data_IF_631592201564
#
_entry.id   IF_631592201564
#
_cell.length_a   1.000
_cell.length_b   1.000
_cell.length_c   1.000
_cell.angle_alpha   90.00
_cell.angle_beta   90.00
_cell.angle_gamma   90.00
#
_symmetry.space_group_name_H-M   'P 1'
#
loop_
_entity.id
_entity.type
_entity.pdbx_description
1 polymer ?
#
# COMPACT_ATOMS: atom_id res chain seq x y z
N UNK A 1 -6.87 23.21 -13.68
CA UNK A 1 -6.88 22.28 -13.39
C UNK A 1 -5.80 21.28 -12.65
N UNK A 2 -5.52 21.81 -11.22
CA UNK A 2 -4.32 21.17 -11.35
C UNK A 2 -4.73 19.48 -10.84
N UNK A 3 -3.97 18.74 -11.42
CA UNK A 3 -3.87 17.24 -10.83
C UNK A 3 -3.80 17.23 -9.37
N UNK A 4 -3.71 18.28 -8.31
CA UNK A 4 -3.84 18.01 -6.98
C UNK A 4 -4.87 18.33 -6.39
N UNK A 5 -6.08 18.11 -7.51
CA UNK A 5 -8.01 18.88 -6.46
C UNK A 5 -8.42 17.01 -6.88
N UNK A 6 -8.04 15.99 -7.16
CA UNK A 6 -8.37 14.98 -7.67
C UNK A 6 -7.94 13.66 -6.65
N UNK A 7 -7.27 13.99 -5.64
CA UNK A 7 -6.37 13.18 -4.36
C UNK A 7 -8.31 13.28 -3.29
N UNK A 8 -8.62 12.60 -2.27
CA UNK A 8 -8.78 12.62 -1.54
C UNK A 8 -7.74 13.26 -0.86
N UNK A 9 -7.88 15.09 -0.17
CA UNK A 9 -6.87 15.26 0.34
C UNK A 9 -6.78 15.19 1.45
N UNK A 10 -6.66 14.14 2.02
CA UNK A 10 -6.45 13.35 3.11
C UNK A 10 -5.36 12.51 3.72
N UNK A 11 -4.54 11.81 2.73
CA UNK A 11 -3.30 11.09 2.38
C UNK A 11 -1.75 11.83 2.33
N UNK A 12 -1.93 12.24 3.23
CA UNK A 12 -0.47 12.93 3.63
C UNK A 12 0.43 11.81 2.77
N UNK A 13 1.11 12.48 1.86
CA UNK A 13 1.58 11.45 0.84
C UNK A 13 3.00 11.97 0.71
N UNK A 14 4.11 11.89 1.28
CA UNK A 14 5.68 12.52 0.60
C UNK A 14 6.44 11.11 1.01
N UNK A 15 6.71 10.03 0.08
CA UNK A 15 7.88 9.10 0.37
C UNK A 15 8.99 9.74 -0.58
N UNK A 16 10.14 9.50 0.44
CA UNK A 16 11.60 9.72 -0.46
C UNK A 16 12.00 8.67 -0.93
N UNK A 17 13.01 8.69 -1.74
CA UNK A 17 13.89 8.18 -2.46
C UNK A 17 14.46 7.40 -1.88
N UNK A 18 13.93 6.06 -1.42
CA UNK A 18 14.66 5.15 -1.14
C UNK A 18 13.71 4.13 -0.27
N UNK A 19 12.35 4.57 0.34
CA UNK A 19 11.39 4.16 1.10
C UNK A 19 10.22 3.00 0.52
N UNK A 20 9.34 2.48 1.05
CA UNK A 20 9.16 1.35 1.07
C UNK A 20 7.53 1.67 0.68
N UNK A 21 6.50 1.80 0.15
CA UNK A 21 5.24 1.55 -0.10
C UNK A 21 4.39 0.78 0.55
N UNK A 22 3.58 0.76 1.61
CA UNK A 22 2.47 -0.23 1.92
C UNK A 22 1.59 0.27 1.55
N UNK A 23 0.39 -0.30 0.83
CA UNK A 23 -0.89 0.05 0.73
C UNK A 23 -1.67 -1.57 1.51
N UNK A 24 -2.68 -1.17 2.16
CA UNK A 24 -3.70 -1.97 2.70
C UNK A 24 -5.13 -1.62 2.36
N UNK A 25 -5.68 -2.80 1.99
CA UNK A 25 -7.38 -1.77 1.18
C UNK A 25 -8.27 -3.22 0.95
N UNK A 26 -9.52 -2.72 1.71
CA UNK A 26 -10.82 -3.45 0.90
C UNK A 26 -11.14 -3.62 -0.08
N UNK A 27 -12.29 -4.28 -1.08
CA UNK A 27 -12.60 -3.92 -2.33
C UNK A 27 -13.08 -2.37 -2.19
N UNK A 28 -13.73 -1.77 -1.42
CA UNK A 28 -14.73 -0.86 -1.30
C UNK A 28 -13.73 0.62 -1.70
N UNK A 29 -12.57 0.64 -1.14
CA UNK A 29 -11.75 1.49 -0.93
C UNK A 29 -10.59 1.56 -2.54
N UNK A 30 -10.89 0.82 -3.26
CA UNK A 30 -10.02 0.05 -4.30
C UNK A 30 -9.16 1.67 -5.33
N UNK A 31 -10.84 2.00 -5.47
CA UNK A 31 -10.37 3.42 -6.12
C UNK A 31 -9.28 4.75 -6.00
N UNK A 32 -9.33 4.90 -4.45
CA UNK A 32 -8.27 4.94 -3.25
C UNK A 32 -7.08 4.48 -3.59
N UNK A 33 -7.00 3.22 -3.87
CA UNK A 33 -5.67 2.38 -4.14
C UNK A 33 -5.28 2.82 -5.47
N UNK A 34 -5.94 2.67 -6.04
CA UNK A 34 -5.54 3.59 -7.63
C UNK A 34 -4.98 4.64 -7.81
N UNK A 35 -5.88 5.53 -7.26
CA UNK A 35 -5.48 6.93 -7.18
C UNK A 35 -4.00 7.17 -6.51
N UNK A 36 -3.91 6.58 -5.45
CA UNK A 36 -2.59 6.71 -4.98
C UNK A 36 -1.76 6.16 -5.68
N UNK A 37 -1.53 5.10 -6.59
CA UNK A 37 -0.39 4.28 -7.35
C UNK A 37 0.01 5.04 -8.54
N UNK A 38 -0.85 6.06 -9.52
CA UNK A 38 -1.05 6.58 -10.11
C UNK A 38 -0.15 8.19 -9.76
N UNK A 39 -0.18 8.48 -8.33
CA UNK A 39 1.15 8.99 -8.25
C UNK A 39 2.00 9.01 -7.65
N UNK A 40 2.43 7.97 -7.68
CA UNK A 40 3.78 7.28 -7.57
C UNK A 40 4.67 7.49 -8.31
N UNK A 41 6.11 7.73 -7.82
CA UNK A 41 7.03 7.95 -8.58
C UNK A 41 7.39 6.94 -9.69
N UNK A 42 8.31 6.76 -10.74
CA UNK A 42 8.48 6.00 -11.77
C UNK A 42 9.34 5.48 -11.12
N UNK A 43 9.95 5.17 -10.20
CA UNK A 43 10.99 4.12 -9.49
C UNK A 43 10.55 3.93 -7.93
N UNK A 44 9.05 4.10 -7.95
CA UNK A 44 8.85 3.53 -6.28
C UNK A 44 8.92 2.13 -6.35
N UNK A 45 8.96 1.78 -4.96
CA UNK A 45 8.97 0.18 -4.59
C UNK A 45 7.58 0.30 -3.65
N UNK A 46 7.53 -1.28 -3.63
CA UNK A 46 6.30 -1.58 -2.60
C UNK A 46 5.57 -2.39 -2.31
N UNK A 47 4.71 -2.41 -1.89
CA UNK A 47 3.54 -3.93 -2.12
C UNK A 47 2.40 -3.17 -1.30
N UNK A 48 1.02 -3.98 -2.14
CA UNK A 48 -0.61 -3.79 -2.01
C UNK A 48 -1.14 -4.82 -2.00
N UNK A 49 -1.67 -4.57 -0.69
CA UNK A 49 -2.81 -5.53 -0.65
C UNK A 49 -3.82 -5.26 -0.87
N UNK A 50 -4.71 -5.68 -1.31
CA UNK A 50 -6.42 -5.77 -1.78
C UNK A 50 -7.20 -7.04 -1.10
N UNK A 51 -8.15 -7.07 -0.31
CA UNK A 51 -9.03 -8.03 0.48
C UNK A 51 -10.07 -7.81 -0.22
N UNK A 52 -10.67 -8.27 -1.01
CA UNK A 52 -11.66 -9.40 -1.75
C UNK A 52 -12.41 -9.92 -0.84
N UNK A 53 -14.27 -10.27 -1.72
CA UNK A 53 -15.01 -11.83 -0.84
C UNK A 53 -14.20 -13.01 -1.50
N UNK A 54 -14.20 -12.78 -3.32
CA UNK A 54 -13.68 -13.64 -3.74
C UNK A 54 -13.01 -13.73 -4.86
N UNK A 55 -12.95 -14.45 -6.12
CA UNK A 55 -12.07 -14.24 -7.38
C UNK A 55 -12.56 -13.25 -8.18
N UNK A 56 -13.74 -12.84 -8.35
CA UNK A 56 -15.32 -12.36 -9.13
C UNK A 56 -14.90 -10.87 -9.58
N UNK A 57 -14.02 -10.07 -7.96
CA UNK A 57 -13.44 -9.28 -7.78
C UNK A 57 -12.07 -8.63 -8.20
N UNK A 58 -11.34 -9.70 -8.66
CA UNK A 58 -9.77 -9.67 -8.83
C UNK A 58 -9.84 -9.16 -10.53
N UNK A 59 -8.88 -7.87 -10.52
CA UNK A 59 -8.78 -7.14 -11.67
C UNK A 59 -7.15 -6.72 -11.64
N UNK A 60 -6.84 -6.51 -13.19
CA UNK A 60 -5.73 -6.18 -13.46
C UNK A 60 -5.70 -4.13 -12.37
N UNK A 61 -4.71 -4.25 -12.01
CA UNK A 61 -4.57 -2.33 -11.36
C UNK A 61 -2.69 -2.11 -11.85
N UNK A 62 -2.56 -1.00 -12.57
CA UNK A 62 -1.54 -0.39 -12.74
C UNK A 62 -1.15 0.37 -11.52
N UNK A 63 0.53 -0.42 -11.38
CA UNK A 63 1.27 -0.50 -10.40
C UNK A 63 2.72 0.50 -11.03
N UNK A 64 3.43 1.19 -10.57
CA UNK A 64 4.61 1.92 -11.31
C UNK A 64 5.57 0.98 -10.63
N UNK A 65 6.82 1.16 -11.23
CA UNK A 65 8.51 0.38 -10.87
C UNK A 65 7.93 -0.94 -10.63
N UNK A 66 8.33 -1.08 -8.94
CA UNK A 66 8.82 -2.07 -8.33
C UNK A 66 7.37 -2.08 -7.27
N UNK A 67 6.52 -1.77 -7.56
CA UNK A 67 5.37 -1.91 -6.66
C UNK A 67 4.45 -3.31 -6.79
N UNK A 68 4.48 -4.04 -6.19
CA UNK A 68 3.52 -5.44 -6.35
C UNK A 68 2.37 -5.13 -5.84
N UNK A 69 0.71 -5.77 -7.03
CA UNK A 69 -0.32 -5.69 -6.34
C UNK A 69 -0.77 -6.94 -5.90
N UNK A 70 -0.81 -7.60 -4.48
CA UNK A 70 -1.51 -8.98 -4.36
C UNK A 70 -2.62 -8.76 -4.29
N UNK A 71 -3.61 -9.91 -4.57
CA UNK A 71 -5.04 -9.75 -3.53
C UNK A 71 -5.31 -11.16 -2.97
N UNK A 72 -5.97 -10.81 -1.83
CA UNK A 72 -6.25 -11.48 -0.57
C UNK A 72 -7.66 -11.86 -0.53
N UNK A 73 -8.01 -13.21 -0.91
CA UNK A 73 -9.28 -13.50 -0.97
C UNK A 73 -9.69 -14.44 0.15
N UNK A 74 -10.95 -13.69 0.78
CA UNK A 74 -11.69 -14.28 2.09
C UNK A 74 -12.23 -15.35 1.65
N UNK A 75 -12.35 -16.11 0.96
CA UNK A 75 -13.02 -17.27 0.57
C UNK A 75 -12.04 -18.54 0.72
N UNK A 76 -11.03 -17.72 0.52
CA UNK A 76 -9.37 -18.62 1.23
C UNK A 76 -8.76 -18.58 1.93
N UNK A 77 -9.86 -17.81 3.39
CA UNK A 77 -9.29 -17.55 4.44
C UNK A 77 -7.85 -16.73 4.72
N UNK A 78 -7.92 -15.96 3.72
CA UNK A 78 -6.69 -15.09 2.95
C UNK A 78 -7.51 -13.64 4.01
N UNK A 79 -6.32 -12.71 5.20
CA UNK A 79 -6.86 -11.50 5.77
C UNK A 79 -5.98 -10.25 5.30
N UNK A 80 -5.92 -9.35 5.42
CA UNK A 80 -5.35 -8.30 4.80
C UNK A 80 -4.38 -8.01 6.55
N UNK A 81 -5.19 -8.02 7.55
CA UNK A 81 -4.30 -8.22 9.05
C UNK A 81 -3.38 -8.90 8.55
N UNK A 82 -2.98 -10.26 8.32
CA UNK A 82 -2.25 -11.29 7.89
C UNK A 82 -1.36 -11.08 7.19
N UNK A 83 -1.88 -10.50 6.43
CA UNK A 83 -0.55 -10.36 5.16
C UNK A 83 0.22 -8.93 5.31
N UNK A 84 -0.13 -7.79 5.82
CA UNK A 84 0.23 -6.70 6.84
C UNK A 84 1.45 -7.41 7.80
N UNK A 85 0.99 -7.66 8.43
CA UNK A 85 1.84 -8.49 9.91
C UNK A 85 3.08 -8.93 9.06
N UNK A 86 3.17 -9.79 8.32
CA UNK A 86 4.28 -10.88 7.70
C UNK A 86 4.74 -9.85 7.12
N UNK A 87 4.18 -8.89 6.03
CA UNK A 87 5.50 -7.87 5.07
C UNK A 87 5.93 -7.01 5.92
N UNK A 88 5.54 -6.79 7.19
CA UNK A 88 6.17 -6.07 8.08
C UNK A 88 7.10 -6.34 8.75
N UNK A 89 7.20 -6.95 9.28
CA UNK A 89 8.06 -8.18 10.29
C UNK A 89 8.97 -8.63 9.25
N UNK A 90 9.11 -8.75 8.16
CA UNK A 90 10.41 -9.08 6.87
C UNK A 90 11.40 -7.79 6.30
N UNK A 91 9.84 -6.58 6.45
CA UNK A 91 10.93 -5.29 5.43
C UNK A 91 11.29 -4.35 6.83
N UNK A 92 10.90 -4.63 8.00
CA UNK A 92 11.33 -3.70 8.94
C UNK A 92 11.82 -4.61 10.26
N UNK A 93 13.29 -5.20 9.78
CA UNK A 93 13.96 -6.25 10.88
C UNK A 93 14.76 -5.10 11.82
N UNK A 94 15.04 -5.65 13.09
CA UNK A 94 15.12 -4.62 13.82
C UNK A 94 17.01 -4.30 14.00
N UNK A 95 17.26 -5.33 12.96
CA UNK A 95 18.93 -5.56 13.17
C UNK A 95 19.62 -5.13 11.70
N UNK A 96 18.48 -4.24 11.26
CA UNK A 96 19.13 -3.38 9.76
C UNK A 96 19.47 -2.24 10.27
N UNK A 97 21.56 -2.25 9.96
CA UNK A 97 21.92 -0.90 9.81
C UNK A 97 21.26 0.26 8.77
N UNK A 98 20.52 0.05 8.39
CA UNK A 98 19.75 1.41 7.13
C UNK A 98 18.39 0.85 8.24
N UNK A 99 17.96 2.44 8.20
CA UNK A 99 16.44 3.11 8.98
C UNK A 99 15.53 2.58 7.49
N UNK A 100 15.21 1.46 7.75
CA UNK A 100 14.18 0.81 6.22
C UNK A 100 12.63 2.30 6.42
N UNK A 101 12.59 3.12 5.87
CA UNK A 101 11.29 3.70 5.98
C UNK A 101 9.62 2.91 5.42
N UNK A 102 8.74 2.96 5.67
CA UNK A 102 7.82 2.17 5.39
C UNK A 102 6.36 3.46 5.61
N UNK A 103 6.51 3.81 4.16
CA UNK A 103 4.80 4.94 3.63
C UNK A 103 3.68 4.14 3.95
N UNK A 104 3.00 3.68 4.83
CA UNK A 104 1.74 2.76 4.81
C UNK A 104 0.42 3.50 4.61
N UNK A 105 -0.37 2.92 4.19
CA UNK A 105 -1.61 3.39 4.28
C UNK A 105 -2.98 2.14 4.27
N UNK A 106 -3.76 2.19 5.42
CA UNK A 106 -4.68 0.81 5.35
C UNK A 106 -6.18 1.78 5.46
N UNK A 107 -6.96 0.83 4.69
CA UNK A 107 -8.24 0.90 4.79
C UNK A 107 -8.93 1.63 5.69
N UNK A 108 -9.80 2.75 5.61
CA UNK A 108 -10.12 2.91 7.38
C UNK A 108 -9.49 4.19 7.59
N UNK A 109 -8.05 4.51 7.19
CA UNK A 109 -7.10 5.69 7.77
C UNK A 109 -7.18 6.64 7.17
N UNK A 110 -7.43 7.91 7.73
CA UNK A 110 -7.78 9.07 7.53
C UNK A 110 -6.36 9.61 6.61
N UNK A 111 -5.40 9.29 7.30
CA UNK A 111 -3.74 9.52 6.11
C UNK A 111 -3.14 8.54 6.42
N UNK A 112 -1.89 9.02 5.14
CA UNK A 112 -0.64 8.10 5.29
C UNK A 112 0.36 7.61 6.53
N UNK A 113 0.96 7.39 7.12
CA UNK A 113 1.77 6.99 8.26
C UNK A 113 3.05 6.32 7.92
N UNK A 114 4.06 7.09 8.63
CA UNK A 114 5.42 5.96 8.29
C UNK A 114 5.83 5.05 9.14
N UNK A 115 6.19 4.56 9.19
CA UNK A 115 6.99 3.34 10.23
C UNK A 115 8.09 3.27 9.91
N UNK A 116 9.06 3.06 11.39
CA UNK A 116 9.98 2.68 11.02
C UNK A 116 10.57 1.73 12.33
N UNK A 117 11.50 0.50 11.64
CA UNK A 117 12.44 0.01 12.72
C UNK A 117 13.25 0.63 13.80
N UNK A 118 12.46 0.54 14.82
CA UNK A 118 13.51 1.38 16.09
C UNK A 118 14.71 0.30 16.73
#
# INVERSE_FOLDING_TARGET
>A
MLLSDVLPATIAWNPSQGDSVLLGAVDADLAIVETVLATLPAKARGQVFVEVADEAAVRTIAAPGRVCVTWLRRDLGQSLRSALDAWLSEMLPVEAEREHQVYAWISGDRAAHSLTSY
#
